data_IF_406065999552
#
_entry.id   IF_406065999552
#
_cell.length_a   1.000
_cell.length_b   1.000
_cell.length_c   1.000
_cell.angle_alpha   90.00
_cell.angle_beta   90.00
_cell.angle_gamma   90.00
#
_symmetry.space_group_name_H-M   'P 1'
#
loop_
_entity.id
_entity.type
_entity.pdbx_description
1 polymer ?
#
# COMPACT_ATOMS: atom_id res chain seq x y z
N UNK A 1 -0.74 -0.44 18.87
CA UNK A 1 -2.24 -1.28 18.72
C UNK A 1 -2.43 -0.70 17.20
N UNK A 2 -2.62 -1.56 16.58
CA UNK A 2 -3.31 -1.27 14.75
C UNK A 2 -4.46 -0.98 14.94
N UNK A 3 -5.43 0.10 14.96
CA UNK A 3 -6.64 0.66 14.67
C UNK A 3 -7.49 0.99 13.25
N UNK A 4 -6.50 1.37 12.54
CA UNK A 4 -7.03 1.56 10.68
C UNK A 4 -6.00 0.85 9.76
N UNK A 5 -6.85 1.07 8.50
CA UNK A 5 -6.32 0.68 7.48
C UNK A 5 -6.98 1.44 6.41
N UNK A 6 -6.05 0.80 5.75
CA UNK A 6 -6.11 1.36 3.96
C UNK A 6 -5.75 0.53 2.86
N UNK A 7 -7.34 0.16 2.25
CA UNK A 7 -6.86 -1.03 1.14
C UNK A 7 -7.26 -0.19 -0.40
N UNK A 8 -5.83 -0.02 -1.06
CA UNK A 8 -6.34 0.82 -2.70
C UNK A 8 -6.01 -0.27 -3.86
N UNK A 9 -7.00 -0.45 -4.10
CA UNK A 9 -6.89 -1.18 -5.56
C UNK A 9 -6.25 -0.53 -6.61
N UNK A 10 -5.73 -1.41 -7.82
CA UNK A 10 -4.91 -0.65 -9.05
C UNK A 10 -5.23 -1.54 -9.89
N UNK A 11 -5.70 -0.96 -11.17
CA UNK A 11 -5.70 -2.13 -12.23
C UNK A 11 -4.86 -1.49 -13.69
N UNK A 12 -3.85 -2.26 -13.73
CA UNK A 12 -2.46 -1.95 -14.64
C UNK A 12 -3.52 -1.58 -15.72
N UNK A 13 -2.96 -0.98 -17.12
CA UNK A 13 -3.31 -0.66 -18.48
C UNK A 13 -2.64 -2.12 -19.36
N UNK A 14 -2.95 -2.44 -19.87
CA UNK A 14 -2.22 -3.43 -20.80
C UNK A 14 -1.25 -3.02 -21.20
N UNK A 15 -0.35 -3.82 -21.32
CA UNK A 15 1.28 -3.76 -21.49
C UNK A 15 1.67 -2.44 -20.08
N UNK A 16 1.16 -2.19 -19.14
CA UNK A 16 2.05 -1.14 -18.14
C UNK A 16 1.77 -2.13 -17.31
N UNK A 17 1.64 -3.74 -16.91
CA UNK A 17 1.88 -4.13 -15.85
C UNK A 17 2.99 -4.16 -15.08
N UNK A 18 4.05 -4.33 -15.68
CA UNK A 18 5.55 -4.33 -15.57
C UNK A 18 6.07 -2.76 -14.64
N UNK A 19 5.57 -1.52 -15.62
CA UNK A 19 5.71 -0.31 -14.85
C UNK A 19 5.08 -0.11 -13.02
N UNK A 20 3.58 -0.44 -13.01
CA UNK A 20 3.11 -0.67 -11.92
C UNK A 20 3.49 -1.63 -11.24
N UNK A 21 4.30 -2.88 -11.32
CA UNK A 21 5.08 -3.44 -10.57
C UNK A 21 5.87 -2.84 -9.84
N UNK A 22 7.01 -2.14 -10.84
CA UNK A 22 8.00 -1.23 -10.60
C UNK A 22 7.74 -0.12 -9.75
N UNK A 23 6.70 0.77 -9.91
CA UNK A 23 6.31 1.82 -9.43
C UNK A 23 5.99 1.46 -7.43
N UNK A 24 5.20 0.17 -7.62
CA UNK A 24 5.16 0.12 -6.25
C UNK A 24 6.19 -0.72 -5.25
N UNK A 25 7.29 -1.43 -6.11
CA UNK A 25 8.07 -2.10 -5.63
C UNK A 25 9.20 -0.46 -4.95
N UNK A 26 9.13 0.13 -5.70
CA UNK A 26 10.06 1.76 -5.40
C UNK A 26 9.28 2.38 -4.56
N UNK A 27 8.13 2.50 -4.21
CA UNK A 27 7.40 3.00 -3.23
C UNK A 27 8.18 2.59 -1.85
N UNK A 28 8.22 1.67 -1.69
CA UNK A 28 8.89 1.13 -0.30
C UNK A 28 10.09 1.56 0.40
N UNK A 29 10.91 2.43 -0.50
CA UNK A 29 12.20 3.03 -0.06
C UNK A 29 11.22 4.67 0.52
N UNK A 30 10.29 5.11 0.05
CA UNK A 30 9.59 6.15 0.97
C UNK A 30 9.00 5.77 1.73
N UNK A 31 8.17 4.55 1.92
CA UNK A 31 7.20 4.35 3.04
C UNK A 31 8.60 3.81 3.92
N UNK A 32 9.32 3.20 3.97
CA UNK A 32 10.41 2.82 4.60
C UNK A 32 11.10 4.09 5.95
N UNK A 33 10.90 5.32 5.13
CA UNK A 33 11.07 6.42 6.16
C UNK A 33 9.73 6.72 6.75
N UNK A 34 8.62 6.22 6.74
CA UNK A 34 7.40 6.84 7.62
C UNK A 34 7.27 6.19 8.52
N UNK A 35 7.21 6.99 9.42
CA UNK A 35 7.01 6.28 11.07
C UNK A 35 5.63 6.22 11.75
N UNK A 36 4.91 6.98 10.90
CA UNK A 36 3.51 6.35 11.13
C UNK A 36 2.50 5.52 10.77
N UNK A 37 3.47 4.51 9.34
CA UNK A 37 3.25 3.39 8.82
C UNK A 37 3.90 2.26 9.13
N UNK A 38 3.62 1.16 9.89
CA UNK A 38 4.28 0.45 10.88
C UNK A 38 3.90 -0.91 9.42
N UNK A 39 3.00 -0.97 8.83
CA UNK A 39 2.16 -1.90 7.77
C UNK A 39 2.27 -1.48 6.33
N UNK A 40 2.70 -2.18 5.42
CA UNK A 40 2.54 -1.58 3.99
C UNK A 40 2.85 -2.80 3.47
N UNK A 41 1.90 -3.30 2.21
CA UNK A 41 2.49 -4.57 1.67
C UNK A 41 1.66 -3.75 0.10
N UNK A 42 2.66 -4.32 -0.82
CA UNK A 42 2.03 -4.42 -2.09
C UNK A 42 1.32 -5.43 -2.56
N UNK A 43 0.62 -6.20 -3.23
CA UNK A 43 -0.11 -7.34 -3.35
C UNK A 43 -0.29 -7.24 -4.86
N UNK A 44 -0.04 -8.47 -5.04
CA UNK A 44 -0.80 -8.79 -6.69
C UNK A 44 -2.09 -9.83 -6.72
N UNK A 45 -2.76 -9.59 -7.39
CA UNK A 45 -4.31 -10.54 -6.95
C UNK A 45 -4.35 -11.30 -8.56
N UNK A 46 -3.31 -10.75 -9.57
CA UNK A 46 -3.18 -11.64 -11.14
C UNK A 46 -2.38 -10.66 -12.23
N UNK A 47 -1.94 -10.58 -13.53
CA UNK A 47 -1.50 -9.81 -14.09
C UNK A 47 -1.56 -8.69 -14.19
N UNK A 48 -3.18 -7.95 -14.22
CA UNK A 48 -2.88 -6.56 -13.59
C UNK A 48 -3.20 -6.10 -12.91
N UNK A 49 -3.99 -6.85 -12.00
CA UNK A 49 -5.20 -6.32 -10.86
C UNK A 49 -3.53 -6.24 -9.71
N UNK A 50 -3.37 -5.01 -8.92
CA UNK A 50 -2.61 -4.94 -8.13
C UNK A 50 -3.71 -4.31 -6.69
N UNK A 51 -2.72 -4.27 -5.38
CA UNK A 51 -3.34 -3.35 -4.54
C UNK A 51 -2.24 -3.21 -3.83
N UNK A 52 -2.38 -2.15 -2.86
CA UNK A 52 -2.15 -2.14 -1.52
C UNK A 52 -2.60 -2.33 -0.52
N UNK A 53 -2.38 -2.68 0.50
CA UNK A 53 -2.66 -2.83 2.09
C UNK A 53 -1.57 -2.58 3.07
N UNK A 54 -2.00 -1.28 4.04
CA UNK A 54 -1.38 -0.82 4.58
C UNK A 54 -2.55 -0.45 5.98
N UNK A 55 -1.77 -0.27 7.63
CA UNK A 55 -2.21 -0.18 8.37
C UNK A 55 -1.49 0.66 9.50
N UNK A 56 -2.02 1.24 10.22
CA UNK A 56 -1.70 2.43 11.37
C UNK A 56 -2.39 2.35 12.64
N UNK A 57 -1.47 3.00 13.51
CA UNK A 57 -2.32 2.72 14.80
C UNK A 57 -3.63 3.68 15.02
N UNK A 58 -3.48 4.91 14.80
CA UNK A 58 -4.68 5.60 14.70
C UNK A 58 -4.91 6.36 13.48
N UNK A 59 -6.17 7.55 13.47
CA UNK A 59 -6.51 8.09 12.36
C UNK A 59 -5.78 9.07 11.69
N UNK A 60 -4.82 9.72 12.60
CA UNK A 60 -3.92 10.77 12.30
C UNK A 60 -2.83 10.25 11.72
N UNK A 61 -2.39 9.16 11.87
CA UNK A 61 -1.24 8.11 11.10
C UNK A 61 -1.68 8.05 9.43
N UNK A 62 -2.41 7.17 9.46
CA UNK A 62 -4.09 7.11 8.68
C UNK A 62 -3.78 8.69 7.46
N UNK A 63 -4.39 9.36 8.06
CA UNK A 63 -4.04 10.88 7.91
C UNK A 63 -3.13 11.57 7.05
N UNK A 64 -1.56 11.27 8.27
CA UNK A 64 -0.53 11.70 7.32
C UNK A 64 0.30 11.07 6.44
N UNK A 65 -0.17 9.22 6.00
CA UNK A 65 0.35 8.68 5.21
C UNK A 65 -0.24 9.25 3.86
N UNK A 66 -1.79 9.38 3.80
CA UNK A 66 -2.75 9.61 2.83
C UNK A 66 -2.21 11.27 2.27
N UNK A 67 -1.90 11.79 3.27
CA UNK A 67 -0.85 13.50 2.50
C UNK A 67 0.89 13.11 2.58
N UNK A 68 1.37 11.54 2.17
CA UNK A 68 2.21 11.59 2.05
C UNK A 68 2.89 11.70 0.25
N UNK A 69 4.22 11.63 0.20
CA UNK A 69 4.89 11.90 -1.38
C UNK A 69 4.77 10.59 -1.92
N UNK A 70 4.35 9.35 -1.16
CA UNK A 70 3.80 8.10 -1.92
C UNK A 70 2.38 7.87 -2.21
N UNK A 71 1.48 8.30 -1.33
CA UNK A 71 0.43 8.87 -1.77
C UNK A 71 0.35 9.63 -3.28
N UNK A 72 0.38 11.12 -2.90
CA UNK A 72 1.09 12.14 -3.72
C UNK A 72 1.24 11.22 -5.43
N UNK A 73 1.93 10.67 -5.63
CA UNK A 73 3.50 10.12 -6.62
C UNK A 73 2.06 9.05 -7.41
N UNK A 74 1.30 8.06 -6.61
CA UNK A 74 0.47 7.03 -7.19
C UNK A 74 -0.93 7.94 -7.83
N UNK A 75 -1.38 9.21 -7.16
CA UNK A 75 -2.44 9.79 -7.80
C UNK A 75 -1.98 10.46 -8.91
N UNK A 76 -0.81 11.08 -9.01
CA UNK A 76 0.04 11.41 -10.07
C UNK A 76 0.03 11.11 -11.27
N UNK A 77 0.32 9.48 -11.51
CA UNK A 77 0.31 9.04 -12.20
C UNK A 77 -0.42 7.81 -13.17
N UNK A 78 -1.63 7.82 -12.43
CA UNK A 78 -3.01 7.19 -12.78
C UNK A 78 -3.24 7.27 -13.99
N UNK A 79 -3.31 7.92 -15.36
CA UNK A 79 -3.66 8.05 -16.45
C UNK A 79 -3.33 7.18 -17.53
N UNK A 80 -1.63 7.27 -17.21
CA UNK A 80 -0.23 6.85 -17.67
C UNK A 80 -0.31 5.12 -17.52
N UNK A 81 -0.23 4.80 -16.22
CA UNK A 81 0.00 3.39 -15.85
C UNK A 81 -1.57 2.46 -15.49
N UNK A 82 -2.22 3.15 -15.14
CA UNK A 82 -3.52 2.80 -14.77
C UNK A 82 -4.67 2.74 -15.69
N UNK A 83 -5.82 1.71 -15.96
CA UNK A 83 -7.07 1.23 -16.27
C UNK A 83 -7.92 2.60 -15.80
N UNK A 84 -8.26 2.80 -14.69
CA UNK A 84 -8.89 3.38 -13.98
C UNK A 84 -8.52 3.74 -13.16
N UNK A 85 -9.49 4.91 -11.97
CA UNK A 85 -8.67 5.89 -11.21
C UNK A 85 -8.61 4.57 -9.90
N UNK A 86 -7.12 4.50 -8.70
CA UNK A 86 -7.57 3.76 -7.90
C UNK A 86 -8.52 3.86 -6.74
N UNK A 87 -9.15 3.14 -6.35
CA UNK A 87 -10.19 2.86 -5.62
C UNK A 87 -9.33 2.76 -3.98
N UNK A 88 -9.46 3.82 -3.32
CA UNK A 88 -9.01 3.97 -2.03
C UNK A 88 -10.45 3.81 -1.15
N UNK A 89 -10.11 2.39 -0.24
CA UNK A 89 -11.00 2.55 0.90
C UNK A 89 -10.11 2.38 2.28
N UNK A 90 -11.05 3.30 3.43
CA UNK A 90 -10.78 3.64 4.42
C UNK A 90 -11.60 2.04 5.54
N UNK A 91 -10.66 1.55 6.37
CA UNK A 91 -11.23 0.50 7.07
C UNK A 91 -10.49 0.53 8.84
N UNK A 92 -11.77 -0.05 9.71
CA UNK A 92 -11.01 0.51 11.05
C UNK A 92 -10.41 -0.78 11.16
N UNK A 93 -9.90 -1.66 11.97
CA UNK A 93 -9.29 -3.03 12.22
C UNK A 93 -10.14 -3.47 13.40
N UNK A 94 -11.39 -4.50 13.29
CA UNK A 94 -11.66 -4.93 14.51
C UNK A 94 -10.71 -5.82 14.94
N UNK A 95 -10.08 -6.64 14.71
CA UNK A 95 -9.03 -7.03 15.37
C UNK A 95 -7.98 -8.25 14.86
N UNK A 96 -6.58 -8.07 15.80
CA UNK A 96 -5.67 -8.27 14.55
C UNK A 96 -4.86 -8.90 15.60
N UNK A 97 -3.90 -9.42 14.48
CA UNK A 97 -2.77 -10.44 15.53
C UNK A 97 -1.14 -10.02 14.90
N UNK A 98 -0.35 -9.63 15.38
CA UNK A 98 0.95 -9.54 14.75
C UNK A 98 2.05 -10.36 15.62
N UNK A 99 2.47 -11.17 15.64
CA UNK A 99 3.33 -12.06 15.89
C UNK A 99 5.01 -11.59 15.49
N UNK A 100 5.40 -10.69 16.08
CA UNK A 100 6.93 -10.05 15.71
C UNK A 100 7.84 -11.20 15.45
N UNK A 101 8.06 -12.45 16.62
CA UNK A 101 9.32 -13.04 17.00
C UNK A 101 8.32 -14.12 15.52
N UNK A 102 7.62 -14.36 14.90
CA UNK A 102 7.43 -15.23 13.85
C UNK A 102 7.72 -14.32 12.41
N UNK A 103 7.49 -13.32 12.67
CA UNK A 103 7.47 -12.70 11.32
C UNK A 103 9.42 -12.14 10.71
N UNK A 104 9.95 -12.16 12.20
CA UNK A 104 11.76 -12.42 12.18
C UNK A 104 12.17 -13.79 12.06
N UNK A 105 11.74 -14.80 12.01
CA UNK A 105 12.01 -15.78 11.63
C UNK A 105 12.52 -15.99 10.02
N UNK A 106 13.69 -16.40 9.87
CA UNK A 106 13.78 -16.50 8.24
C UNK A 106 14.09 -18.01 7.60
N UNK A 107 13.19 -17.77 6.50
CA UNK A 107 12.96 -19.50 5.97
C UNK A 107 14.60 -20.09 5.35
N UNK A 108 14.33 -21.18 5.80
CA UNK A 108 15.30 -22.24 5.41
C UNK A 108 15.66 -22.81 4.74
#
# INVERSE_FOLDING_TARGET
MITRALFVRLEAKTGREEEVESFLRAALNTVDTEDGTPLWFALRFGPSSLAIFDAFPDDAARQAHLSSEVASSLMEKPPQLLASDPTIERADVLAGKVDVAALQKQPQ
#
